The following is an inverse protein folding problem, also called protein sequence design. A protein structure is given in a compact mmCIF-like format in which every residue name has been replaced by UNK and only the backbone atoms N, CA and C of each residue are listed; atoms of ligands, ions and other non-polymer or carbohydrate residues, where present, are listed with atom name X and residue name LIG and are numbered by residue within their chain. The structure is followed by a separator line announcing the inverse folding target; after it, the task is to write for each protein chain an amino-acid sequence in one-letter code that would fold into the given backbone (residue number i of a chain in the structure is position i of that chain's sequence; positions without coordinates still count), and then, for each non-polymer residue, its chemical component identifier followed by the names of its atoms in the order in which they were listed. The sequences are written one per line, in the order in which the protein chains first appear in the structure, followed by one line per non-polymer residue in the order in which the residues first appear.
data_IF_574773288245
#
_entry.id   IF_574773288245
#
_cell.length_a   1.000
_cell.length_b   1.000
_cell.length_c   1.000
_cell.angle_alpha   90.00
_cell.angle_beta   90.00
_cell.angle_gamma   90.00
#
_symmetry.space_group_name_H-M   'P 1'
#
loop_
_entity.id
_entity.type
_entity.pdbx_description
1 polymer ?
#
# COMPACT_ATOMS: atom_id res chain seq x y z
N UNK A 1 -2.47 20.47 -16.36
CA UNK A 1 -2.25 20.39 -14.61
C UNK A 1 -1.55 18.78 -14.89
N UNK A 2 -0.43 19.04 -14.71
CA UNK A 2 -0.10 17.21 -14.93
C UNK A 2 -0.48 16.39 -13.45
N UNK A 3 -1.07 15.49 -13.31
CA UNK A 3 -1.38 14.71 -12.26
C UNK A 3 -0.78 13.30 -11.65
N UNK A 4 -0.42 12.99 -10.74
CA UNK A 4 0.02 11.40 -10.23
C UNK A 4 -0.63 10.26 -10.02
N UNK A 5 -1.06 9.75 -9.85
CA UNK A 5 -2.07 8.20 -9.78
C UNK A 5 -1.82 7.63 -8.92
N UNK A 6 -2.42 7.96 -7.63
CA UNK A 6 -1.74 6.85 -6.36
C UNK A 6 -2.53 5.74 -6.23
N UNK A 7 -2.18 4.62 -5.48
CA UNK A 7 -2.56 3.38 -5.50
C UNK A 7 -2.08 2.92 -4.35
N UNK A 8 -3.42 2.31 -3.44
CA UNK A 8 -3.01 1.05 -2.23
C UNK A 8 -2.72 -0.33 -3.25
N UNK A 9 -1.56 -0.87 -2.67
CA UNK A 9 -0.85 -2.35 -2.99
C UNK A 9 -1.22 -3.29 -1.57
N UNK A 10 -1.51 -4.39 -2.00
CA UNK A 10 -1.62 -5.64 -1.24
C UNK A 10 -0.71 -6.92 -1.50
N UNK A 11 0.35 -7.35 -1.01
CA UNK A 11 1.14 -8.36 -1.54
C UNK A 11 0.86 -9.46 -0.54
N UNK A 12 0.90 -10.68 -0.84
CA UNK A 12 1.16 -12.05 -0.35
C UNK A 12 2.52 -11.94 0.41
N UNK A 13 2.27 -12.43 1.84
CA UNK A 13 3.33 -13.14 2.40
C UNK A 13 4.04 -13.95 2.32
N UNK A 14 5.10 -14.12 1.86
CA UNK A 14 6.16 -15.41 1.32
C UNK A 14 6.87 -15.80 2.69
N UNK A 15 7.24 -15.15 3.99
CA UNK A 15 7.97 -15.89 4.58
C UNK A 15 7.16 -16.98 5.90
N UNK A 16 7.96 -17.26 6.48
CA UNK A 16 6.88 -17.95 7.76
C UNK A 16 5.71 -17.36 8.91
N UNK A 17 4.92 -18.11 9.20
CA UNK A 17 3.67 -17.44 9.93
C UNK A 17 4.42 -17.39 10.85
N UNK A 18 4.88 -16.42 11.44
CA UNK A 18 4.78 -16.49 13.36
C UNK A 18 3.88 -17.08 13.72
N UNK A 19 4.28 -17.98 14.86
CA UNK A 19 3.28 -17.88 16.00
C UNK A 19 2.41 -17.18 16.83
N UNK A 20 1.24 -16.97 16.75
CA UNK A 20 0.65 -15.46 17.00
C UNK A 20 0.01 -15.23 16.10
N UNK A 21 0.60 -14.80 14.77
CA UNK A 21 0.14 -14.28 13.79
C UNK A 21 -0.73 -14.82 12.98
N UNK A 22 -1.82 -14.35 11.78
CA UNK A 22 -2.52 -14.98 11.03
C UNK A 22 -1.93 -14.22 9.96
N UNK A 23 -2.18 -15.10 8.42
CA UNK A 23 -1.31 -14.73 7.13
C UNK A 23 -2.15 -13.53 6.73
N UNK A 24 -3.33 -13.21 6.84
CA UNK A 24 -3.72 -11.87 6.71
C UNK A 24 -3.27 -10.71 7.12
N UNK A 25 -3.14 -10.78 8.38
CA UNK A 25 -2.04 -9.92 9.68
C UNK A 25 -0.39 -9.91 9.03
N UNK A 26 0.04 -10.75 8.29
CA UNK A 26 1.41 -10.92 7.56
C UNK A 26 1.40 -10.37 6.14
N UNK A 27 0.04 -10.42 5.66
CA UNK A 27 0.25 -9.73 4.33
C UNK A 27 0.67 -8.16 4.19
N UNK A 28 1.68 -7.68 3.11
CA UNK A 28 1.98 -6.66 2.92
C UNK A 28 1.45 -5.30 2.51
N UNK A 29 1.41 -4.56 2.66
CA UNK A 29 0.59 -3.21 1.93
C UNK A 29 1.36 -1.68 2.35
N UNK A 30 1.46 -0.59 1.06
CA UNK A 30 1.64 0.24 0.90
C UNK A 30 0.84 1.13 -0.02
N UNK A 31 1.35 2.15 -0.06
CA UNK A 31 1.21 3.37 -1.25
C UNK A 31 1.95 3.39 -2.07
N UNK A 32 1.29 3.70 -3.29
CA UNK A 32 2.44 3.79 -4.67
C UNK A 32 1.55 4.93 -5.33
N UNK A 33 2.67 5.61 -5.75
CA UNK A 33 2.61 6.92 -6.94
C UNK A 33 3.05 6.24 -8.20
N UNK A 34 2.25 6.60 -9.39
CA UNK A 34 2.93 6.45 -10.78
C UNK A 34 3.12 7.68 -11.06
N UNK A 35 4.53 7.88 -11.52
CA UNK A 35 5.21 9.22 -11.75
C UNK A 35 4.73 9.63 -13.04
N UNK A 36 4.02 8.71 -13.96
CA UNK A 36 3.95 8.67 -15.74
C UNK A 36 5.46 8.97 -16.50
N UNK A 37 5.91 8.38 -16.04
CA UNK A 37 7.19 7.83 -16.99
C UNK A 37 7.51 6.67 -16.88
N UNK A 38 6.77 5.68 -16.90
CA UNK A 38 7.04 4.17 -16.53
C UNK A 38 7.62 3.70 -15.08
N UNK A 39 7.82 4.82 -14.27
CA UNK A 39 8.41 4.32 -12.58
C UNK A 39 7.24 4.76 -11.80
N UNK A 40 7.45 4.08 -10.59
CA UNK A 40 6.82 4.24 -9.51
C UNK A 40 7.41 4.14 -8.04
N UNK A 41 6.90 5.16 -7.08
CA UNK A 41 7.83 5.47 -6.20
C UNK A 41 6.75 4.91 -4.98
N UNK A 42 7.35 4.25 -4.21
CA UNK A 42 6.60 3.02 -3.20
C UNK A 42 6.81 3.63 -1.39
N UNK A 43 6.01 3.81 -1.01
CA UNK A 43 5.37 4.23 0.28
C UNK A 43 5.60 2.81 0.95
N UNK A 44 5.76 2.52 2.11
CA UNK A 44 5.53 1.29 3.23
C UNK A 44 5.79 1.17 4.18
N UNK A 45 5.94 0.23 5.26
CA UNK A 45 7.04 0.34 6.26
C UNK A 45 6.92 -1.00 6.23
N UNK A 46 7.89 -1.90 6.79
CA UNK A 46 8.94 -2.69 6.93
C UNK A 46 9.48 -2.84 8.08
N UNK A 47 9.52 -4.72 8.53
CA UNK A 47 9.72 -5.28 9.73
C UNK A 47 9.10 -6.12 10.21
N UNK A 48 9.48 -6.32 12.11
CA UNK A 48 8.34 -7.05 12.55
C UNK A 48 7.10 -6.66 13.46
N UNK A 49 6.31 -7.02 13.08
CA UNK A 49 4.81 -6.24 13.80
C UNK A 49 5.43 -6.44 15.83
N UNK A 50 4.82 -5.60 16.49
CA UNK A 50 5.62 -5.84 17.95
C UNK A 50 6.97 -5.73 18.24
N UNK A 51 7.57 -5.96 16.99
CA UNK A 51 9.16 -5.69 17.44
C UNK A 51 9.57 -4.03 17.07
N UNK A 52 9.46 -3.81 15.89
CA UNK A 52 9.66 -2.58 15.03
C UNK A 52 9.26 -2.64 13.65
N UNK A 53 8.65 -1.86 13.44
CA UNK A 53 8.55 -1.21 11.93
C UNK A 53 9.26 -0.18 11.22
N UNK A 54 9.58 0.06 10.25
CA UNK A 54 10.16 1.13 9.84
C UNK A 54 9.72 1.76 8.56
N UNK A 55 9.50 3.42 8.50
CA UNK A 55 9.08 3.49 7.01
C UNK A 55 10.27 3.12 6.04
N UNK A 56 10.09 3.26 4.97
CA UNK A 56 10.63 3.29 3.73
C UNK A 56 9.93 4.08 2.71
N UNK A 57 10.76 4.81 2.20
CA UNK A 57 10.50 5.27 0.40
C UNK A 57 11.36 4.22 -0.77
N UNK A 58 10.61 4.15 -1.95
CA UNK A 58 11.83 3.30 -2.47
C UNK A 58 11.15 4.13 -4.00
N UNK A 59 12.35 4.96 -4.48
CA UNK A 59 12.20 5.84 -5.90
C UNK A 59 12.09 4.65 -6.88
N UNK A 60 11.90 5.18 -7.92
CA UNK A 60 12.01 4.39 -9.04
C UNK A 60 11.68 2.84 -9.37
N UNK A 61 11.11 2.27 -8.25
CA UNK A 61 10.64 0.82 -8.45
C UNK A 61 9.85 0.46 -9.59
N UNK A 62 10.33 -1.07 -10.02
CA UNK A 62 9.40 -1.55 -11.15
C UNK A 62 7.65 -1.39 -11.03
N UNK A 63 7.41 -1.27 -12.01
CA UNK A 63 5.57 -1.85 -11.90
C UNK A 63 5.27 -2.66 -11.53
N UNK A 64 4.60 -2.54 -9.96
CA UNK A 64 4.15 -3.42 -9.26
C UNK A 64 3.71 -4.54 -9.76
N UNK A 65 2.86 -4.10 -10.83
CA UNK A 65 1.85 -5.04 -11.82
C UNK A 65 2.74 -6.45 -12.02
N UNK A 66 3.86 -6.21 -12.48
CA UNK A 66 5.08 -7.17 -12.82
C UNK A 66 5.71 -8.39 -12.12
N UNK A 67 5.20 -7.68 -10.44
CA UNK A 67 4.94 -8.65 -9.47
C UNK A 67 4.33 -9.99 -9.61
N UNK A 68 3.59 -10.12 -10.35
CA UNK A 68 2.77 -11.00 -10.33
C UNK A 68 2.41 -12.26 -9.10
N UNK A 69 3.82 -13.06 -8.98
CA UNK A 69 3.73 -14.08 -7.87
C UNK A 69 3.72 -13.54 -6.44
N UNK A 70 3.12 -12.55 -6.16
CA UNK A 70 3.01 -11.50 -4.73
C UNK A 70 1.80 -10.85 -4.76
N UNK A 71 1.54 -10.08 -5.73
CA UNK A 71 0.71 -8.56 -5.71
C UNK A 71 -0.73 -9.29 -5.74
N UNK A 72 -1.43 -8.80 -4.90
CA UNK A 72 -2.99 -9.53 -4.60
C UNK A 72 -3.85 -8.80 -5.39
N UNK A 73 -3.71 -7.54 -5.11
CA UNK A 73 -4.19 -6.19 -5.39
C UNK A 73 -3.65 -4.80 -5.16
N UNK A 74 -3.38 -4.47 -6.66
CA UNK A 74 -2.99 -2.60 -6.75
C UNK A 74 -4.60 -1.73 -7.26
N UNK A 75 -4.66 -1.15 -6.16
CA UNK A 75 -6.30 -0.75 -6.29
C UNK A 75 -5.64 1.13 -6.22
N UNK A 76 -6.90 1.78 -8.02
CA UNK A 76 -6.18 3.36 -7.52
C UNK A 76 -6.93 3.80 -6.79
N UNK A 77 -6.73 4.93 -5.98
CA UNK A 77 -7.18 5.91 -4.98
C UNK A 77 -7.83 7.27 -5.52
N UNK A 78 -6.62 7.36 -6.26
CA UNK A 78 -7.10 9.49 -6.63
C UNK A 78 -5.83 9.90 -7.79
N UNK A 79 -6.10 10.55 -8.11
CA UNK A 79 -5.27 11.76 -8.98
C UNK A 79 -4.60 12.90 -7.98
N UNK A 80 -3.43 12.80 -7.58
CA UNK A 80 -2.93 14.08 -7.12
C UNK A 80 -2.08 14.99 -8.13
N UNK A 81 -2.45 16.14 -7.82
CA UNK A 81 -1.48 17.36 -8.41
C UNK A 81 -0.11 16.96 -8.45
N UNK A 82 0.70 17.32 -9.25
CA UNK A 82 2.17 16.99 -9.59
C UNK A 82 3.05 17.78 -8.79
N UNK A 83 2.59 18.67 -8.17
CA UNK A 83 3.46 20.17 -7.66
C UNK A 83 2.86 19.96 -6.00
N UNK A 84 2.15 18.92 -6.14
CA UNK A 84 1.95 18.78 -4.46
C UNK A 84 2.30 17.40 -3.84
N UNK A 85 3.30 16.89 -4.99
CA UNK A 85 3.56 15.59 -5.15
C UNK A 85 4.84 15.22 -3.42
N UNK A 86 5.68 16.23 -3.80
CA UNK A 86 6.36 16.19 -2.27
C UNK A 86 5.84 16.80 -0.93
N UNK A 87 5.01 16.51 -0.86
CA UNK A 87 4.07 16.76 0.75
C UNK A 87 4.11 15.15 0.96
N UNK A 88 3.96 14.36 0.09
CA UNK A 88 3.68 12.64 0.43
C UNK A 88 4.68 12.49 1.56
N UNK A 89 6.00 12.19 1.05
CA UNK A 89 7.35 11.66 1.74
C UNK A 89 6.57 12.21 3.58
N UNK A 90 6.84 13.72 4.12
CA UNK A 90 6.89 14.01 5.12
C UNK A 90 5.44 13.67 5.66
N UNK A 91 4.15 13.58 5.07
CA UNK A 91 3.18 13.33 5.13
C UNK A 91 2.90 11.74 6.12
N UNK A 92 3.40 10.99 5.20
CA UNK A 92 3.18 9.49 5.35
C UNK A 92 4.74 9.14 6.03
N UNK A 93 5.80 9.66 6.43
CA UNK A 93 6.87 10.10 7.53
C UNK A 93 6.23 10.30 8.29
N UNK A 94 4.87 10.79 8.65
CA UNK A 94 5.29 11.33 9.86
C UNK A 94 3.59 10.41 10.66
N UNK A 95 3.18 9.59 10.03
CA UNK A 95 2.43 9.01 10.16
C UNK A 95 3.16 7.98 11.90
N UNK A 96 2.48 7.74 12.74
CA UNK A 96 3.17 7.24 14.06
C UNK A 96 2.85 5.93 13.95
N UNK A 97 4.13 4.73 14.25
CA UNK A 97 4.78 3.75 14.05
C UNK A 97 4.51 2.98 15.04
N UNK A 98 3.58 2.15 15.33
CA UNK A 98 3.23 1.78 16.76
C UNK A 98 3.46 0.06 16.80
N UNK A 99 4.74 0.19 17.62
CA UNK A 99 4.95 -0.90 18.27
C UNK A 99 3.69 -1.76 19.18
N UNK A 100 2.89 -2.91 18.29
CA UNK A 100 1.77 -3.80 19.00
C UNK A 100 1.91 -4.56 18.05
N UNK A 101 1.09 -5.95 18.67
CA UNK A 101 0.97 -6.74 17.76
C UNK A 101 -0.39 -6.63 17.16
N UNK A 102 -1.21 -5.56 17.29
CA UNK A 102 -2.70 -5.54 16.38
C UNK A 102 -2.41 -4.39 15.73
N UNK A 103 -1.05 -4.22 14.96
CA UNK A 103 -0.61 -3.18 14.35
C UNK A 103 0.99 -3.20 13.51
N UNK A 104 0.20 -3.21 12.10
CA UNK A 104 0.95 -3.51 11.13
C UNK A 104 1.06 -2.63 10.21
N UNK A 105 1.45 -2.89 8.44
CA UNK A 105 1.53 -2.15 7.53
C UNK A 105 0.11 -1.80 7.13
N UNK A 106 -0.93 -2.81 7.13
CA UNK A 106 -2.23 -1.89 6.52
C UNK A 106 -2.81 -0.99 7.32
N UNK A 107 -2.42 -0.85 8.89
CA UNK A 107 -3.05 0.20 9.57
C UNK A 107 -2.40 1.27 9.15
N UNK A 108 -0.78 1.07 9.25
CA UNK A 108 0.17 2.30 8.45
C UNK A 108 -0.79 3.07 7.48
N UNK A 109 -1.15 2.12 6.01
CA UNK A 109 -1.89 2.66 5.18
C UNK A 109 -3.23 3.67 5.32
N UNK A 110 -3.95 2.28 6.57
CA UNK A 110 -5.79 3.56 6.32
C UNK A 110 -4.66 4.81 7.42
N UNK A 111 -3.62 4.63 7.89
CA UNK A 111 -3.38 5.98 8.65
C UNK A 111 -2.64 7.26 7.75
N UNK A 112 -2.03 6.90 6.78
CA UNK A 112 -1.30 7.31 5.96
C UNK A 112 -2.86 7.73 4.80
N UNK A 113 -3.77 7.07 4.73
CA UNK A 113 -4.82 7.80 3.85
C UNK A 113 -5.36 9.09 4.84
N UNK A 114 -5.62 8.97 5.97
CA UNK A 114 -6.44 9.76 7.00
C UNK A 114 -5.40 11.08 6.90
N UNK A 115 -3.99 10.71 6.73
CA UNK A 115 -3.26 12.06 6.69
C UNK A 115 -3.45 13.10 5.12
N UNK A 116 -3.64 12.05 4.23
CA UNK A 116 -3.44 12.56 2.89
C UNK A 116 -4.93 13.16 2.77
N UNK A 117 -6.17 13.20 3.69
CA UNK A 117 -7.08 13.65 3.62
C UNK A 117 -7.21 14.66 4.36
N UNK A 118 -6.51 14.68 5.89
CA UNK A 118 -6.51 16.09 6.28
C UNK A 118 -5.63 17.06 5.57
N UNK A 119 -5.08 16.71 4.63
CA UNK A 119 -3.78 17.33 3.79
C UNK A 119 -4.53 18.01 2.62
N UNK A 120 -6.36 17.44 2.26
CA UNK A 120 -6.91 17.51 0.91
C UNK A 120 -6.29 17.15 -0.76
N UNK A 121 -5.19 15.98 -0.33
CA UNK A 121 -4.57 15.28 -1.37
C UNK A 121 -6.04 14.41 -1.97
N UNK A 122 -6.46 13.73 -1.01
CA UNK A 122 -7.61 13.06 -1.10
C UNK A 122 -8.59 13.14 -0.75
N UNK A 123 -10.24 12.91 -0.82
CA UNK A 123 -11.42 13.21 -0.51
C UNK A 123 -11.15 11.76 0.77
N UNK A 124 -12.14 11.79 2.07
CA UNK A 124 -13.09 11.04 2.74
C UNK A 124 -13.31 9.53 1.50
N UNK A 125 -14.30 9.83 0.82
CA UNK A 125 -14.79 8.85 -0.27
C UNK A 125 -13.79 7.83 -0.56
N UNK A 126 -12.74 8.91 -1.28
CA UNK A 126 -11.67 7.96 -1.86
C UNK A 126 -10.94 6.92 -0.95
N UNK A 127 -10.57 7.58 0.14
CA UNK A 127 -10.27 6.78 1.36
C UNK A 127 -10.67 5.80 2.11
N UNK A 128 -11.99 5.87 1.59
CA UNK A 128 -13.01 4.94 2.12
C UNK A 128 -13.19 3.43 1.57
N UNK A 129 -13.14 4.01 0.16
CA UNK A 129 -13.24 3.28 -1.07
C UNK A 129 -12.13 2.32 -0.78
N UNK A 130 -10.57 2.76 -1.06
CA UNK A 130 -9.01 2.20 -0.98
C UNK A 130 -9.17 1.48 0.54
N UNK A 131 -9.78 1.67 1.54
CA UNK A 131 -9.54 0.95 2.68
C UNK A 131 -10.41 0.02 2.41
N UNK A 132 -11.83 -0.46 1.85
CA UNK A 132 -12.52 -1.34 1.64
C UNK A 132 -11.97 -2.52 0.93
N UNK A 133 -11.54 -1.84 -0.79
CA UNK A 133 -10.55 -2.91 -1.16
C UNK A 133 -8.58 -2.88 -0.99
N UNK A 134 -8.40 -2.41 0.18
CA UNK A 134 -7.13 -3.30 1.42
C UNK A 134 -7.69 -4.31 1.81
N UNK A 135 -8.73 -3.85 2.78
CA UNK A 135 -9.30 -5.31 3.48
C UNK A 135 -9.51 -6.29 2.42
N UNK A 136 -10.58 -6.05 1.52
CA UNK A 136 -11.00 -7.26 0.63
C UNK A 136 -10.10 -7.83 0.18
N UNK A 137 -8.90 -7.00 -0.41
CA UNK A 137 -7.20 -8.31 -0.67
C UNK A 137 -6.65 -8.78 0.29
N UNK A 138 -6.72 -8.25 1.46
CA UNK A 138 -6.26 -9.12 3.03
C UNK A 138 -7.11 -10.06 3.31
N UNK A 139 -7.83 -9.64 2.79
CA UNK A 139 -8.68 -11.35 3.10
C UNK A 139 -9.50 -12.44 2.44
N UNK A 140 -8.72 -11.89 1.25
CA UNK A 140 -8.21 -12.98 0.33
C UNK A 140 -8.55 -14.46 0.51
N UNK A 141 -8.98 -15.51 -0.03
CA UNK A 141 -8.31 -16.85 0.25
C UNK A 141 -7.42 -16.60 0.08
N UNK A 142 -6.22 -18.47 0.51
CA UNK A 142 -5.00 -18.53 -0.49
C UNK A 142 -5.16 -19.09 -1.71
N UNK A 143 -4.89 -18.77 -2.58
CA UNK A 143 -4.58 -19.85 -4.09
C UNK A 143 -3.37 -20.00 -4.08
N UNK A 144 -3.19 -21.40 -4.18
CA UNK A 144 -1.94 -22.05 -5.45
C UNK A 144 -1.18 -21.60 -6.54
N UNK A 145 -2.08 -20.50 -6.80
CA UNK A 145 -2.42 -20.05 -8.33
C UNK A 145 -1.36 -18.36 -8.02
N UNK A 146 -0.71 -18.20 -8.87
CA UNK A 146 0.27 -16.93 -8.95
C UNK A 146 -1.31 -15.83 -8.65
N UNK A 147 -0.92 -14.91 -7.17
CA UNK A 147 -2.07 -14.17 -7.07
C UNK A 147 -2.50 -12.75 -8.25
N UNK A 148 -2.32 -12.46 -9.45
CA UNK A 148 -2.56 -11.64 -9.99
C UNK A 148 -2.67 -12.16 -11.36
N UNK A 149 -3.48 -13.44 -12.39
CA UNK A 149 -3.74 -12.99 -13.17
C UNK A 149 -4.88 -12.19 -13.76
N UNK A 150 -5.33 -11.72 -12.84
CA UNK A 150 -6.80 -10.77 -13.05
C UNK A 150 -6.07 -9.19 -13.61
N UNK A 151 -5.12 -9.13 -13.08
CA UNK A 151 -4.46 -7.50 -13.41
C UNK A 151 -3.86 -7.69 -15.24
N UNK A 152 -3.30 -8.60 -15.80
CA UNK A 152 -2.97 -8.54 -17.22
C UNK A 152 -3.91 -8.66 -18.00
N UNK A 153 -5.66 -8.60 -17.63
CA UNK A 153 -6.89 -8.76 -18.68
C UNK A 153 -7.42 -7.49 -18.87
N UNK A 154 -6.31 -6.07 -18.18
CA UNK A 154 -7.27 -4.70 -18.41
C UNK A 154 -6.31 -3.82 -19.32
N UNK A 155 -5.34 -4.43 -19.80
CA UNK A 155 -4.15 -3.99 -20.71
C UNK A 155 -4.88 -3.59 -22.20
#
# INVERSE_FOLDING_TARGET
MNYLAVYVTVYEHKGEIYRGYTREFLRHSGIVVDNGDHSFDVFHVTGTPGIGLTFHRVCNWKDPRQDTARLLSMDFVAWIPQNRYSELEPLLKGVDIKVSRTWNCQNWVREGLDAMVTARLISEAEKNAAVQKQMAAVTRPFTTETPNAQALKDS
#
